data_IF_517729190217
#
_entry.id   IF_517729190217
#
_cell.length_a   1.000
_cell.length_b   1.000
_cell.length_c   1.000
_cell.angle_alpha   90.00
_cell.angle_beta   90.00
_cell.angle_gamma   90.00
#
_symmetry.space_group_name_H-M   'P 1'
#
loop_
_entity.id
_entity.type
_entity.pdbx_description
1 polymer ?
#
# COMPACT_ATOMS: atom_id res chain seq x y z
N UNK A 1 -4.64 -6.83 12.15
CA UNK A 1 -3.97 -7.59 12.66
C UNK A 1 -4.19 -7.96 13.98
N UNK A 2 -5.74 -7.75 14.65
CA UNK A 2 -6.43 -8.59 15.71
C UNK A 2 -6.42 -9.84 15.30
N UNK A 3 -7.31 -9.92 13.65
CA UNK A 3 -7.88 -11.45 13.62
C UNK A 3 -6.36 -11.92 12.84
N UNK A 4 -5.27 -11.67 12.38
CA UNK A 4 -4.59 -12.28 11.96
C UNK A 4 -3.60 -12.90 13.71
N UNK A 5 -3.88 -11.92 14.32
CA UNK A 5 -2.97 -12.73 15.52
C UNK A 5 -3.56 -13.87 16.09
N UNK A 6 -5.29 -13.28 16.57
CA UNK A 6 -6.64 -14.92 16.92
C UNK A 6 -5.96 -15.96 16.06
N UNK A 7 -6.36 -16.06 15.06
CA UNK A 7 -6.11 -17.21 13.84
C UNK A 7 -4.60 -17.22 14.27
N UNK A 8 -4.00 -17.01 14.46
CA UNK A 8 -2.27 -18.00 14.74
C UNK A 8 -2.07 -18.47 15.91
N UNK A 9 -2.74 -17.72 16.80
CA UNK A 9 -2.94 -18.20 18.33
C UNK A 9 -3.85 -19.18 18.78
N UNK A 10 -5.07 -19.29 17.96
CA UNK A 10 -5.86 -20.47 17.95
C UNK A 10 -5.31 -21.73 17.52
N UNK A 11 -4.45 -21.54 16.05
CA UNK A 11 -3.83 -22.03 15.28
C UNK A 11 -2.15 -22.88 16.29
N UNK A 12 -2.35 -22.08 17.39
CA UNK A 12 -1.21 -22.81 17.76
C UNK A 12 0.20 -22.37 17.31
N UNK A 13 0.04 -21.63 16.60
CA UNK A 13 1.57 -21.19 15.80
C UNK A 13 2.88 -20.35 16.92
N UNK A 14 3.65 -20.79 17.03
CA UNK A 14 4.81 -20.31 17.20
C UNK A 14 4.97 -19.14 16.74
N UNK A 15 5.41 -19.01 15.19
CA UNK A 15 5.45 -17.62 14.73
C UNK A 15 3.98 -17.06 14.01
N UNK A 16 4.33 -15.56 14.02
CA UNK A 16 3.17 -14.88 12.87
C UNK A 16 3.99 -14.18 11.66
N UNK A 17 3.74 -15.08 10.92
CA UNK A 17 4.41 -14.94 9.61
C UNK A 17 3.93 -13.79 8.67
N UNK A 18 4.42 -12.90 7.45
CA UNK A 18 4.35 -12.53 6.22
C UNK A 18 2.73 -13.32 5.32
N UNK A 19 2.81 -14.45 5.59
CA UNK A 19 1.92 -15.22 4.78
C UNK A 19 0.74 -15.17 5.71
N UNK A 20 0.53 -15.01 6.87
CA UNK A 20 -0.68 -14.77 7.68
C UNK A 20 -0.85 -13.50 8.09
N UNK A 21 -0.33 -12.67 7.14
CA UNK A 21 -0.77 -11.45 7.40
C UNK A 21 -1.60 -11.06 6.01
N UNK A 22 -0.96 -12.00 5.07
CA UNK A 22 -1.74 -12.21 3.46
C UNK A 22 -3.11 -12.73 3.37
N UNK A 23 -3.02 -13.71 4.62
CA UNK A 23 -4.30 -14.52 4.60
C UNK A 23 -5.19 -13.99 5.53
N UNK A 24 -4.84 -13.10 6.62
CA UNK A 24 -5.89 -12.12 6.98
C UNK A 24 -5.94 -10.54 6.25
N UNK A 25 -5.55 -10.61 4.70
CA UNK A 25 -5.86 -9.17 4.15
C UNK A 25 -7.05 -10.27 3.10
N UNK A 26 -7.02 -11.51 2.74
CA UNK A 26 -7.96 -12.03 2.30
C UNK A 26 -9.39 -11.63 2.92
N UNK A 27 -9.25 -11.55 4.02
CA UNK A 27 -11.02 -10.85 4.55
C UNK A 27 -10.80 -9.54 4.80
N UNK A 28 -9.95 -9.15 4.08
CA UNK A 28 -10.31 -7.51 4.15
C UNK A 28 -10.82 -6.74 3.34
N UNK A 29 -11.72 -5.65 3.26
CA UNK A 29 -12.44 -5.06 2.36
C UNK A 29 -11.69 -4.62 1.30
N UNK A 30 -11.16 -3.49 1.62
CA UNK A 30 -9.72 -2.78 0.97
C UNK A 30 -9.08 -3.47 -0.34
N UNK A 31 -8.08 -4.85 0.47
CA UNK A 31 -7.46 -5.73 0.02
C UNK A 31 -8.02 -7.10 -0.81
N UNK A 32 -8.83 -7.25 -0.63
CA UNK A 32 -10.07 -7.66 -1.73
C UNK A 32 -10.61 -7.29 -3.02
N UNK A 33 -11.04 -5.85 -2.92
CA UNK A 33 -10.86 -5.03 -3.69
C UNK A 33 -9.69 -4.66 -4.76
N UNK A 34 -8.49 -4.41 -4.19
CA UNK A 34 -7.32 -4.39 -4.98
C UNK A 34 -6.86 -5.59 -5.75
N UNK A 35 -7.34 -6.84 -4.86
CA UNK A 35 -6.60 -7.92 -5.11
C UNK A 35 -7.52 -8.96 -6.32
N UNK A 36 -8.50 -8.57 -6.22
CA UNK A 36 -9.89 -8.78 -7.59
C UNK A 36 -9.83 -7.75 -8.85
N UNK A 37 -9.26 -6.45 -8.56
CA UNK A 37 -8.73 -6.00 -9.48
C UNK A 37 -7.72 -6.23 -10.51
N UNK A 38 -6.76 -6.60 -9.37
CA UNK A 38 -5.58 -7.34 -10.26
C UNK A 38 -5.19 -8.56 -10.75
N UNK A 39 -6.98 -9.22 -10.60
CA UNK A 39 -7.01 -10.27 -10.99
C UNK A 39 -6.98 -11.68 -10.37
N UNK A 40 -6.16 -11.43 -9.21
CA UNK A 40 -6.28 -11.86 -8.04
C UNK A 40 -7.33 -13.30 -7.95
N UNK A 41 -6.90 -14.66 -7.93
CA UNK A 41 -7.55 -15.80 -7.56
C UNK A 41 -7.66 -15.81 -5.66
N UNK A 42 -8.84 -15.15 -4.97
CA UNK A 42 -8.35 -15.34 -3.60
C UNK A 42 -8.76 -16.84 -2.71
N UNK A 43 -9.50 -17.39 -3.65
CA UNK A 43 -9.45 -18.95 -3.20
C UNK A 43 -8.61 -19.71 -2.94
N UNK A 44 -8.24 -19.80 -4.33
CA UNK A 44 -6.82 -20.37 -4.70
C UNK A 44 -5.36 -19.87 -3.69
N UNK A 45 -5.37 -18.46 -3.81
CA UNK A 45 -4.12 -17.47 -2.78
C UNK A 45 -4.34 -18.59 -1.14
N UNK A 46 -5.82 -18.35 -1.01
CA UNK A 46 -5.96 -18.80 0.35
C UNK A 46 -5.50 -20.38 0.58
N UNK A 47 -5.66 -21.07 -0.34
CA UNK A 47 -5.21 -22.60 0.13
C UNK A 47 -3.62 -22.45 -0.20
N UNK A 48 -3.18 -21.83 -1.11
CA UNK A 48 -1.64 -21.73 -1.23
C UNK A 48 -1.15 -21.33 0.09
N UNK A 49 -1.57 -20.26 0.40
CA UNK A 49 -0.99 -19.78 2.07
C UNK A 49 -1.31 -20.69 3.25
N UNK A 50 -2.58 -21.18 3.42
CA UNK A 50 -2.57 -21.76 4.56
C UNK A 50 -1.96 -23.33 4.33
N UNK A 51 -1.50 -24.31 3.14
CA UNK A 51 -0.54 -24.74 2.86
C UNK A 51 1.10 -24.48 3.58
N UNK A 52 1.19 -23.48 2.98
CA UNK A 52 2.73 -23.15 3.04
C UNK A 52 2.97 -22.44 4.67
N UNK A 53 1.56 -21.82 5.03
CA UNK A 53 1.62 -21.46 6.88
C UNK A 53 2.19 -23.17 7.93
N UNK A 54 1.44 -24.26 6.96
CA UNK A 54 1.30 -25.07 7.91
C UNK A 54 2.87 -26.01 7.62
N UNK A 55 3.20 -25.85 6.06
CA UNK A 55 4.23 -26.40 6.19
C UNK A 55 6.00 -25.75 7.10
N UNK A 56 5.74 -24.57 6.68
CA UNK A 56 7.08 -24.04 7.28
C UNK A 56 6.47 -23.62 9.12
N UNK A 57 5.85 -23.16 9.38
CA UNK A 57 5.44 -22.68 10.80
C UNK A 57 5.67 -24.02 11.85
N UNK A 58 6.12 -23.99 13.01
CA UNK A 58 5.94 -24.63 13.65
C UNK A 58 5.09 -24.32 14.73
N UNK A 59 4.12 -25.46 15.19
CA UNK A 59 3.33 -25.23 16.13
C UNK A 59 3.93 -25.09 17.81
N UNK A 60 3.40 -25.06 18.66
CA UNK A 60 3.49 -24.92 20.24
C UNK A 60 2.97 -25.81 20.52
N UNK A 61 3.96 -26.85 21.48
CA UNK A 61 3.03 -27.65 22.31
C UNK A 61 2.86 -27.56 23.62
N UNK A 62 1.24 -28.39 23.36
CA UNK A 62 -0.10 -28.58 24.74
C UNK A 62 0.49 -27.56 25.86
N UNK A 63 1.52 -27.82 26.70
CA UNK A 63 1.73 -27.45 27.47
C UNK A 63 3.22 -26.53 27.72
N UNK A 64 3.37 -25.81 26.39
CA UNK A 64 3.94 -24.48 26.04
C UNK A 64 3.20 -23.70 26.19
N UNK A 65 3.99 -22.71 27.68
CA UNK A 65 3.54 -21.03 27.97
C UNK A 65 3.44 -19.96 27.60
N UNK A 66 4.29 -20.59 26.14
CA UNK A 66 4.95 -19.70 25.21
C UNK A 66 3.31 -19.03 24.04
N UNK A 67 3.36 -17.99 24.09
CA UNK A 67 2.60 -17.12 23.14
C UNK A 67 3.19 -16.75 21.86
N UNK A 68 2.45 -16.66 20.52
CA UNK A 68 2.83 -16.65 19.33
C UNK A 68 3.52 -15.05 18.97
N UNK A 69 4.81 -15.21 18.37
CA UNK A 69 5.60 -14.49 18.17
C UNK A 69 5.41 -13.46 16.83
N UNK A 70 5.52 -12.17 16.55
CA UNK A 70 5.51 -11.78 15.46
C UNK A 70 7.32 -11.79 14.93
N UNK A 71 7.32 -11.91 13.48
CA UNK A 71 8.56 -12.69 12.89
C UNK A 71 8.90 -11.18 12.69
N UNK A 72 10.66 -11.02 12.61
CA UNK A 72 11.16 -9.80 11.98
C UNK A 72 10.39 -9.50 10.36
N UNK A 73 10.05 -10.17 9.65
CA UNK A 73 9.64 -10.00 7.67
C UNK A 73 8.10 -9.26 8.34
N UNK A 74 6.90 -9.76 9.11
CA UNK A 74 5.59 -9.41 10.10
C UNK A 74 6.15 -8.02 9.52
N UNK A 75 7.21 -7.61 11.23
CA UNK A 75 7.23 -6.27 11.55
C UNK A 75 7.44 -5.37 10.22
N UNK A 76 8.38 -5.80 9.68
CA UNK A 76 8.92 -5.06 8.47
C UNK A 76 8.22 -4.16 8.00
N UNK A 77 6.97 -5.19 7.69
CA UNK A 77 5.84 -4.91 6.80
C UNK A 77 4.81 -3.76 7.26
N UNK A 78 4.50 -4.00 8.70
CA UNK A 78 3.84 -3.00 9.15
C UNK A 78 4.25 -1.72 9.58
N UNK A 79 5.70 -1.97 9.72
CA UNK A 79 6.38 -0.63 9.78
C UNK A 79 6.42 -0.16 8.54
N UNK A 80 6.93 -0.75 7.65
CA UNK A 80 6.71 0.20 6.13
C UNK A 80 5.17 0.99 5.60
N UNK A 81 4.69 -0.03 6.01
CA UNK A 81 2.50 0.35 5.53
C UNK A 81 2.97 1.89 6.53
N UNK A 82 3.17 1.74 7.58
CA UNK A 82 2.83 3.19 8.61
C UNK A 82 3.55 4.18 7.98
N UNK A 83 5.03 3.98 7.63
CA UNK A 83 5.91 4.80 6.92
C UNK A 83 5.15 5.20 5.79
N UNK A 84 5.35 4.79 4.97
CA UNK A 84 4.27 5.18 3.64
C UNK A 84 3.23 6.01 3.83
N UNK A 85 2.28 5.42 4.59
CA UNK A 85 1.25 6.79 5.14
C UNK A 85 1.37 7.52 5.67
N UNK A 86 2.26 7.52 6.74
CA UNK A 86 2.85 9.19 7.11
C UNK A 86 3.72 9.91 5.88
N UNK A 87 4.53 8.97 5.42
CA UNK A 87 4.98 10.20 4.56
C UNK A 87 3.82 10.81 3.22
N UNK A 88 2.83 9.82 2.82
CA UNK A 88 1.58 10.39 1.74
C UNK A 88 0.66 11.30 2.75
N UNK A 89 0.89 11.88 3.62
CA UNK A 89 -0.06 12.56 4.45
C UNK A 89 -1.53 11.81 5.15
N UNK A 90 -1.39 10.64 4.82
CA UNK A 90 -2.66 10.22 5.27
C UNK A 90 -2.95 9.42 6.70
N UNK A 91 -3.91 9.85 7.28
CA UNK A 91 -4.01 9.76 8.59
C UNK A 91 -3.84 7.64 9.18
N UNK A 92 -4.52 7.29 8.44
CA UNK A 92 -4.99 5.81 8.53
C UNK A 92 -4.37 4.45 7.34
N UNK A 93 -3.84 3.48 7.95
CA UNK A 93 -3.59 2.43 7.21
C UNK A 93 -4.58 1.54 6.60
N UNK A 94 -4.65 1.65 5.80
CA UNK A 94 -6.03 0.78 5.18
C UNK A 94 -4.82 -0.94 4.50
N UNK A 95 -6.15 -1.72 4.33
CA UNK A 95 -5.05 -3.42 4.38
C UNK A 95 -4.75 -3.30 2.87
N UNK A 96 -4.97 -1.94 1.64
CA UNK A 96 -4.23 -1.96 0.40
C UNK A 96 -3.12 -1.73 0.67
N UNK A 97 -2.30 -0.54 1.47
CA UNK A 97 -1.22 0.26 1.82
C UNK A 97 -0.22 -1.02 2.44
N UNK A 98 -1.05 -2.15 3.35
CA UNK A 98 -0.15 -3.40 4.02
C UNK A 98 -0.22 -3.82 2.98
N UNK A 99 -1.07 -4.52 1.82
CA UNK A 99 -0.47 -5.64 0.73
C UNK A 99 0.37 -4.82 0.25
N UNK A 100 0.53 -3.65 -0.52
CA UNK A 100 1.63 -2.98 -0.78
C UNK A 100 3.32 -3.13 -0.53
N UNK A 101 2.56 -3.34 1.07
CA UNK A 101 4.27 -3.27 1.94
C UNK A 101 4.81 -4.64 1.92
N UNK A 102 3.76 -5.44 1.58
CA UNK A 102 3.80 -6.93 1.41
C UNK A 102 5.26 -7.08 0.52
N UNK A 103 5.16 -6.72 -0.65
CA UNK A 103 5.80 -7.03 -1.46
C UNK A 103 7.32 -5.86 -1.57
N UNK A 104 7.82 -5.50 -0.19
CA UNK A 104 9.08 -5.59 0.45
C UNK A 104 9.55 -6.67 0.58
N UNK A 105 8.88 -7.53 0.99
CA UNK A 105 9.41 -8.96 1.93
C UNK A 105 9.68 -9.47 0.25
N UNK A 106 10.74 -10.00 -0.48
CA UNK A 106 10.70 -10.56 -2.09
C UNK A 106 10.93 -11.92 -1.45
N UNK A 107 11.44 -12.77 -0.70
CA UNK A 107 11.99 -13.83 -0.20
C UNK A 107 10.67 -14.63 0.69
N UNK A 108 9.61 -14.31 0.76
CA UNK A 108 8.02 -14.57 1.51
C UNK A 108 7.19 -15.55 0.36
N UNK A 109 6.98 -16.20 0.65
CA UNK A 109 5.77 -17.44 0.39
C UNK A 109 5.04 -16.29 -0.38
N UNK A 110 4.58 -15.35 0.49
CA UNK A 110 3.30 -14.43 0.26
C UNK A 110 3.80 -13.98 -1.28
N UNK A 111 4.98 -12.95 -1.17
CA UNK A 111 5.03 -12.48 -2.49
C UNK A 111 5.37 -13.07 -3.71
N UNK A 112 5.85 -14.41 -3.30
CA UNK A 112 5.73 -15.66 -4.60
C UNK A 112 4.34 -16.28 -5.09
N UNK A 113 3.30 -16.38 -3.80
CA UNK A 113 1.70 -16.87 -4.65
C UNK A 113 1.13 -15.58 -5.54
N UNK A 114 1.35 -14.13 -4.99
CA UNK A 114 1.04 -13.59 -5.16
C UNK A 114 1.57 -13.25 -7.06
N UNK A 115 3.22 -13.27 -7.32
CA UNK A 115 3.48 -13.30 -8.50
C UNK A 115 3.37 -14.38 -9.31
N UNK A 116 2.99 -15.98 -8.80
CA UNK A 116 2.51 -16.69 -9.62
C UNK A 116 1.03 -16.67 -10.14
N UNK A 117 0.02 -16.10 -9.40
CA UNK A 117 -0.81 -15.39 -9.96
C UNK A 117 -0.57 -14.05 -10.85
N UNK A 118 0.17 -13.70 -11.42
CA UNK A 118 0.79 -12.70 -12.13
C UNK A 118 0.04 -11.40 -11.59
N UNK A 119 0.21 -11.05 -10.07
CA UNK A 119 -0.21 -9.75 -9.53
C UNK A 119 1.17 -9.22 -9.24
N UNK A 120 1.59 -8.08 -9.39
CA UNK A 120 2.90 -7.44 -8.99
C UNK A 120 2.08 -6.25 -8.24
N UNK A 121 3.31 -5.51 -7.33
CA UNK A 121 3.21 -4.39 -6.87
C UNK A 121 2.98 -2.93 -7.89
N UNK A 122 3.11 -3.09 -9.18
CA UNK A 122 2.85 -2.07 -9.71
C UNK A 122 1.18 -2.04 -10.09
N UNK A 123 0.95 -3.16 -10.58
CA UNK A 123 -0.36 -3.31 -11.20
C UNK A 123 -1.49 -2.89 -9.64
N UNK A 124 -0.96 -3.48 -8.41
CA UNK A 124 -1.21 -2.76 -7.04
C UNK A 124 -1.26 -1.06 -6.79
N UNK A 125 -0.17 -0.43 -7.18
CA UNK A 125 0.33 0.92 -6.91
C UNK A 125 -0.68 1.37 -8.35
N UNK A 126 -0.50 0.94 -9.63
CA UNK A 126 -1.55 1.31 -10.66
C UNK A 126 -2.87 1.44 -10.34
N UNK A 127 -3.66 0.26 -9.68
CA UNK A 127 -5.29 0.63 -9.15
C UNK A 127 -5.64 1.63 -7.84
N UNK A 128 -4.11 1.38 -7.02
CA UNK A 128 -4.57 2.47 -6.01
C UNK A 128 -4.28 4.20 -6.52
N UNK A 129 -3.93 4.38 -7.32
CA UNK A 129 -3.13 5.62 -8.32
C UNK A 129 -4.05 6.10 -9.16
N UNK A 130 -4.96 5.09 -9.73
CA UNK A 130 -5.65 5.85 -11.28
C UNK A 130 -6.69 4.77 -11.32
N UNK A 131 -6.80 4.13 -10.56
CA UNK A 131 -8.47 3.14 -10.53
C UNK A 131 -7.83 2.03 -11.59
N UNK A 132 -6.98 1.77 -12.52
CA UNK A 132 -6.97 1.02 -13.44
C UNK A 132 -6.65 -0.52 -13.24
N UNK A 133 -7.72 -0.95 -13.53
CA UNK A 133 -7.92 -2.55 -13.03
C UNK A 133 -7.36 -3.29 -14.33
N UNK A 134 -6.56 -4.48 -14.11
CA UNK A 134 -5.60 -5.35 -14.94
C UNK A 134 -6.38 -6.19 -15.88
N UNK A 135 -7.50 -6.36 -15.41
CA UNK A 135 -8.91 -7.04 -16.50
C UNK A 135 -9.96 -6.09 -16.67
N UNK A 136 -9.73 -4.94 -17.23
CA UNK A 136 -10.64 -4.11 -17.62
C UNK A 136 -12.00 -3.89 -17.42
N UNK A 137 -12.10 -4.42 -16.54
CA UNK A 137 -13.73 -3.88 -15.55
C UNK A 137 -13.42 -2.97 -14.52
N UNK A 138 -13.90 -1.41 -15.04
CA UNK A 138 -13.55 -0.66 -14.10
C UNK A 138 -14.12 -1.01 -12.87
N UNK A 139 -13.30 -1.13 -11.69
CA UNK A 139 -13.55 -1.01 -10.62
C UNK A 139 -13.74 0.00 -9.33
N UNK A 140 -15.04 -0.21 -9.22
CA UNK A 140 -15.24 0.66 -8.01
C UNK A 140 -14.53 0.76 -6.76
N UNK A 141 -13.53 2.44 -6.95
CA UNK A 141 -12.58 2.72 -5.91
C UNK A 141 -13.43 2.53 -4.54
N UNK A 142 -13.00 2.06 -3.50
CA UNK A 142 -13.59 1.97 -1.85
C UNK A 142 -13.09 3.03 -1.74
N UNK A 143 -14.65 4.08 -1.40
CA UNK A 143 -14.34 5.39 -0.56
C UNK A 143 -13.55 5.29 0.82
N UNK A 144 -12.69 6.11 0.24
CA UNK A 144 -11.45 6.45 1.38
C UNK A 144 -12.21 7.57 2.27
N UNK A 145 -12.31 7.50 3.25
CA UNK A 145 -13.35 8.22 4.55
C UNK A 145 -13.32 9.52 4.11
N UNK A 146 -14.60 10.32 4.37
CA UNK A 146 -15.31 12.01 4.38
C UNK A 146 -14.44 12.77 4.95
N UNK A 147 -13.86 13.35 3.21
CA UNK A 147 -13.61 14.88 3.88
C UNK A 147 -14.49 15.84 3.02
N UNK A 148 -15.16 16.56 3.98
CA UNK A 148 -15.84 17.34 3.80
C UNK A 148 -15.28 18.85 3.62
N UNK A 149 -15.50 19.30 1.84
CA UNK A 149 -14.75 20.54 1.81
C UNK A 149 -15.34 21.10 0.41
N UNK A 150 -16.64 21.48 0.41
CA UNK A 150 -17.63 22.56 -0.82
C UNK A 150 -16.51 22.85 -1.47
N UNK A 151 -16.94 23.07 -2.83
CA UNK A 151 -16.71 24.14 -3.71
C UNK A 151 -17.26 23.61 -4.99
N UNK A 152 -18.23 24.44 -6.06
CA UNK A 152 -18.70 23.93 -6.66
C UNK A 152 -18.09 24.54 -8.07
N UNK A 153 -18.30 24.04 -9.38
CA UNK A 153 -17.94 24.50 -10.61
C UNK A 153 -17.01 23.56 -12.00
N UNK A 154 -17.35 22.83 -12.38
CA UNK A 154 -17.12 22.65 -14.00
C UNK A 154 -17.44 21.18 -14.28
N UNK A 155 -18.18 20.52 -15.12
CA UNK A 155 -18.17 19.76 -16.11
C UNK A 155 -17.02 19.16 -16.60
N UNK A 156 -16.45 17.58 -16.11
CA UNK A 156 -15.61 17.19 -17.16
C UNK A 156 -15.34 15.78 -16.41
N UNK A 157 -15.12 15.04 -17.24
CA UNK A 157 -15.32 13.35 -17.51
C UNK A 157 -14.41 13.17 -16.35
N UNK A 158 -14.76 12.11 -14.98
CA UNK A 158 -13.85 11.37 -14.53
C UNK A 158 -12.74 11.02 -14.87
N UNK A 159 -11.25 11.34 -14.81
CA UNK A 159 -10.06 10.66 -14.59
C UNK A 159 -9.54 11.62 -13.24
N UNK A 160 -9.94 10.75 -12.00
CA UNK A 160 -9.02 11.20 -10.47
C UNK A 160 -7.95 11.46 -10.76
N UNK A 161 -7.57 12.23 -10.49
CA UNK A 161 -6.53 13.53 -10.79
C UNK A 161 -5.40 13.01 -9.82
N UNK A 162 -4.14 11.70 -9.77
CA UNK A 162 -3.81 11.35 -9.24
C UNK A 162 -2.46 12.04 -9.12
N UNK A 163 -2.35 12.95 -9.62
CA UNK A 163 -1.32 13.97 -9.16
C UNK A 163 -1.82 14.61 -8.09
N UNK A 164 -3.41 14.88 -7.68
CA UNK A 164 -3.87 15.46 -6.77
C UNK A 164 -3.42 14.92 -5.72
N UNK A 165 -3.79 13.29 -5.40
CA UNK A 165 -3.47 12.47 -4.46
C UNK A 165 -2.03 12.31 -4.21
N UNK A 166 -1.08 12.03 -5.16
CA UNK A 166 0.53 11.21 -4.95
C UNK A 166 1.28 12.73 -4.85
N UNK A 167 0.64 13.97 -5.51
CA UNK A 167 1.64 15.01 -5.64
C UNK A 167 1.32 16.22 -4.93
N UNK A 168 1.85 16.85 -4.32
CA UNK A 168 1.20 17.84 -3.63
C UNK A 168 1.49 19.51 -4.41
N UNK A 169 0.64 20.05 -4.45
CA UNK A 169 1.35 21.61 -5.79
C UNK A 169 1.68 22.11 -5.01
N UNK A 170 3.22 21.99 -5.18
CA UNK A 170 3.97 23.08 -4.13
C UNK A 170 3.78 24.89 -4.79
N UNK A 171 2.87 25.10 -6.03
CA UNK A 171 2.43 26.30 -5.96
C UNK A 171 1.12 26.90 -5.15
N UNK A 172 0.32 26.11 -5.33
CA UNK A 172 -0.94 26.33 -4.23
C UNK A 172 -0.61 26.08 -2.86
N UNK A 173 0.93 25.40 -2.30
CA UNK A 173 1.32 25.09 -0.72
C UNK A 173 2.07 26.93 -0.36
N UNK A 174 2.72 27.59 -1.73
CA UNK A 174 3.30 28.31 -1.56
C UNK A 174 2.55 29.59 -1.33
N UNK A 175 1.09 29.85 -2.18
CA UNK A 175 0.21 30.83 -1.98
C UNK A 175 -0.54 30.81 -1.07
N UNK A 176 -0.96 29.60 -0.17
CA UNK A 176 -1.59 29.59 1.13
C UNK A 176 -0.63 30.07 2.08
N UNK A 177 0.27 30.04 1.64
CA UNK A 177 1.83 30.46 2.88
C UNK A 177 2.22 28.95 3.60
N UNK A 178 1.88 28.33 3.71
CA UNK A 178 2.11 26.93 3.86
C UNK A 178 3.92 26.28 3.66
N UNK A 179 4.74 27.24 3.01
CA UNK A 179 6.22 26.91 2.61
C UNK A 179 6.92 28.42 2.83
N UNK A 180 7.64 28.24 3.49
CA UNK A 180 8.37 29.47 4.29
C UNK A 180 8.92 30.12 2.58
N UNK A 181 9.10 31.42 2.91
CA UNK A 181 9.77 32.55 1.73
C UNK A 181 11.13 32.40 1.71
N UNK A 182 11.79 32.14 0.49
CA UNK A 182 13.15 31.97 0.31
C UNK A 182 13.86 33.41 0.75
N UNK A 183 14.70 33.24 1.52
CA UNK A 183 15.31 34.10 2.02
C UNK A 183 17.33 34.01 1.63
N UNK A 184 17.20 35.08 0.97
CA UNK A 184 19.18 34.76 -0.14
C UNK A 184 18.50 33.87 -1.37
N UNK A 185 19.58 33.22 -1.59
CA UNK A 185 20.05 32.37 -2.51
C UNK A 185 19.99 32.93 -3.94
N UNK A 186 19.72 34.04 -4.13
CA UNK A 186 19.16 34.76 -5.52
C UNK A 186 20.40 34.03 -6.60
N UNK A 187 21.56 33.40 -6.71
CA UNK A 187 22.48 32.89 -7.88
C UNK A 187 22.08 31.87 -7.89
N UNK A 188 21.73 30.93 -7.32
CA UNK A 188 21.17 29.88 -7.49
C UNK A 188 19.76 29.52 -7.70
N UNK A 189 18.76 30.78 -7.88
CA UNK A 189 17.56 30.39 -8.48
C UNK A 189 17.88 30.87 -9.62
N UNK A 190 18.84 32.26 -10.38
CA UNK A 190 19.15 32.18 -11.80
C UNK A 190 19.79 31.31 -12.05
N UNK A 191 20.47 30.80 -11.48
CA UNK A 191 20.95 29.55 -12.18
C UNK A 191 20.20 28.33 -12.42
N UNK A 192 19.13 28.59 -11.28
CA UNK A 192 17.93 27.26 -11.77
C UNK A 192 16.88 27.76 -13.21
N UNK A 193 16.56 29.34 -12.75
CA UNK A 193 16.06 29.52 -13.80
C UNK A 193 16.42 29.22 -15.57
N UNK A 194 17.98 29.49 -15.46
CA UNK A 194 18.71 29.48 -16.70
C UNK A 194 18.65 27.82 -17.00
N UNK A 195 18.57 27.01 -16.03
CA UNK A 195 18.94 26.01 -16.71
C UNK A 195 17.54 25.09 -16.98
N UNK A 196 16.10 25.30 -15.88
CA UNK A 196 15.01 25.07 -16.62
C UNK A 196 14.42 25.60 -18.14
N UNK A 197 15.01 26.91 -18.45
CA UNK A 197 14.71 27.24 -19.26
C UNK A 197 15.60 27.29 -21.12
N UNK A 198 16.47 26.15 -20.79
CA UNK A 198 17.38 25.68 -21.85
C UNK A 198 16.14 25.01 -22.59
N UNK A 199 16.11 24.83 -24.20
CA UNK A 199 15.48 24.30 -25.03
C UNK A 199 16.18 22.56 -25.03
N UNK A 200 17.12 22.26 -24.92
CA UNK A 200 17.68 21.06 -24.33
C UNK A 200 18.63 20.68 -23.52
N UNK A 201 18.54 19.69 -22.56
CA UNK A 201 19.58 19.26 -21.47
C UNK A 201 19.47 19.81 -20.12
N UNK A 202 17.78 20.09 -19.72
CA UNK A 202 17.12 21.09 -18.74
C UNK A 202 16.78 19.95 -17.51
N UNK A 203 17.43 18.80 -17.60
CA UNK A 203 17.36 18.06 -16.59
C UNK A 203 18.69 17.64 -15.57
#
# INVERSE_FOLDING_TARGET
IGQCYKRAREARHEFMTVEHLLLALLDNPSAQAVLKACGADAERLRQELEQAIEASVSRLADDDGRDTQPTLGFQRVLQRAVYHVQSSGKKEVTGANVLVAIFGEKDSHAVYYLNQQDVTRLDIVNYLSHGIAKRGEEGEVPPSGEAEGRAEGGEGEGKGDALAEFASKLNDAARSGRIDPLVGRRDEIERTIQVLCRRRKNN
#
